data_IF_550632811031
#
_entry.id   IF_550632811031
#
_cell.length_a   1.000
_cell.length_b   1.000
_cell.length_c   1.000
_cell.angle_alpha   90.00
_cell.angle_beta   90.00
_cell.angle_gamma   90.00
#
_symmetry.space_group_name_H-M   'P 1'
#
loop_
_entity.id
_entity.type
_entity.pdbx_description
1 polymer ?
#
# COMPACT_ATOMS: atom_id res chain seq x y z
N UNK A 1 -11.11 -6.34 -16.98
CA UNK A 1 -11.97 -5.90 -17.12
C UNK A 1 -13.20 -5.58 -16.56
N UNK A 2 -14.19 -5.03 -16.37
CA UNK A 2 -14.82 -4.37 -14.66
C UNK A 2 -16.81 -5.26 -15.19
N UNK A 3 -16.55 -5.23 -16.78
CA UNK A 3 -18.05 -5.87 -16.36
C UNK A 3 -18.32 -7.47 -16.91
N UNK A 4 -16.61 -8.49 -17.42
CA UNK A 4 -16.48 -9.77 -17.35
C UNK A 4 -17.15 -10.75 -16.86
N UNK A 5 -17.31 -10.44 -15.36
CA UNK A 5 -18.07 -11.19 -14.00
C UNK A 5 -18.78 -11.53 -14.24
N UNK A 6 -19.88 -10.29 -14.92
CA UNK A 6 -21.54 -10.52 -14.96
C UNK A 6 -21.56 -11.46 -16.07
N UNK A 7 -20.63 -12.06 -16.80
CA UNK A 7 -21.05 -12.86 -17.99
C UNK A 7 -21.39 -14.56 -17.51
N UNK A 8 -21.17 -14.66 -15.79
CA UNK A 8 -21.28 -15.45 -15.25
C UNK A 8 -21.88 -15.88 -14.66
N UNK A 9 -22.49 -17.01 -14.00
CA UNK A 9 -23.11 -17.48 -12.96
C UNK A 9 -22.20 -17.38 -11.61
N UNK A 10 -21.77 -16.28 -10.72
CA UNK A 10 -20.68 -16.79 -9.34
C UNK A 10 -22.05 -16.58 -8.24
N UNK A 11 -23.53 -17.42 -7.99
CA UNK A 11 -24.02 -17.77 -6.84
C UNK A 11 -23.29 -18.57 -6.07
N UNK A 12 -22.94 -19.30 -6.07
CA UNK A 12 -21.99 -20.00 -5.42
C UNK A 12 -20.52 -19.70 -4.80
N UNK A 13 -20.03 -18.77 -4.94
CA UNK A 13 -18.90 -17.65 -3.98
C UNK A 13 -19.59 -17.13 -3.20
N UNK A 14 -19.17 -18.24 -1.60
CA UNK A 14 -19.63 -17.31 -0.34
C UNK A 14 -18.33 -16.80 0.42
N UNK A 15 -17.24 -16.72 -0.27
CA UNK A 15 -15.97 -15.80 0.02
C UNK A 15 -14.86 -15.47 -0.80
N UNK A 16 -14.90 -14.59 -1.01
CA UNK A 16 -13.42 -13.22 -1.97
C UNK A 16 -12.42 -13.47 -0.82
N UNK A 17 -11.17 -13.75 -1.42
CA UNK A 17 -10.05 -13.19 -0.93
C UNK A 17 -9.38 -11.97 -1.55
N UNK A 18 -9.06 -11.34 -0.48
CA UNK A 18 -7.87 -9.88 -1.19
C UNK A 18 -6.28 -10.14 -0.26
N UNK A 19 -5.26 -10.07 -1.14
CA UNK A 19 -3.70 -10.60 -0.48
C UNK A 19 -3.10 -9.41 -1.69
N UNK A 20 -1.55 -9.12 -0.33
CA UNK A 20 -0.26 -8.76 -1.06
C UNK A 20 -0.30 -7.55 -0.91
N UNK A 21 -1.02 -6.59 -1.31
CA UNK A 21 -1.77 -4.98 -1.13
C UNK A 21 -2.61 -4.86 -0.55
N UNK A 22 -2.75 -3.11 0.00
CA UNK A 22 -3.82 -2.63 0.44
C UNK A 22 -5.08 -2.49 -0.48
N UNK A 23 -6.13 -3.01 -0.26
CA UNK A 23 -7.23 -2.99 -1.22
C UNK A 23 -8.27 -1.88 -1.42
N UNK A 24 -8.04 -0.98 -1.89
CA UNK A 24 -8.55 0.45 -1.78
C UNK A 24 -9.92 0.50 -1.75
N UNK A 25 -10.79 1.50 -1.99
CA UNK A 25 -12.20 1.62 -1.56
C UNK A 25 -13.17 1.13 -2.89
N UNK A 26 -12.79 1.82 -3.84
CA UNK A 26 -13.69 1.34 -4.94
C UNK A 26 -13.29 0.08 -5.48
N UNK A 27 -12.22 -0.80 -5.51
CA UNK A 27 -11.88 -2.06 -6.00
C UNK A 27 -12.56 -3.07 -4.72
N UNK A 28 -12.44 -2.41 -3.63
CA UNK A 28 -13.45 -3.36 -2.39
C UNK A 28 -14.45 -3.21 -2.64
N UNK A 29 -15.06 -1.83 -2.99
CA UNK A 29 -16.97 -1.81 -3.24
C UNK A 29 -17.05 -2.79 -4.46
N UNK A 30 -16.27 -2.76 -5.58
CA UNK A 30 -16.90 -3.62 -7.24
C UNK A 30 -16.37 -4.43 -7.11
N UNK A 31 -15.20 -5.49 -5.68
CA UNK A 31 -15.37 -7.20 -5.62
C UNK A 31 -16.67 -7.75 -4.43
N UNK A 32 -16.91 -6.61 -3.88
CA UNK A 32 -17.96 -7.15 -3.19
C UNK A 32 -19.43 -6.71 -3.87
N UNK A 33 -20.05 -6.47 -4.17
CA UNK A 33 -20.91 -6.07 -5.21
C UNK A 33 -21.20 -7.07 -6.54
N UNK A 34 -20.00 -7.31 -7.37
CA UNK A 34 -20.18 -7.50 -8.75
C UNK A 34 -19.57 -8.66 -8.66
N UNK A 35 -18.29 -9.14 -8.15
CA UNK A 35 -18.02 -10.55 -7.75
C UNK A 35 -18.62 -11.37 -6.72
N UNK A 36 -19.22 -10.94 -5.74
CA UNK A 36 -19.12 -11.06 -4.39
C UNK A 36 -21.16 -11.03 -4.67
N UNK A 37 -21.60 -10.58 -5.63
CA UNK A 37 -23.44 -10.36 -5.57
C UNK A 37 -23.78 -10.30 -4.44
N UNK A 38 -22.97 -9.24 -3.58
CA UNK A 38 -23.50 -8.53 -2.39
C UNK A 38 -23.71 -9.59 -0.87
N UNK A 39 -22.84 -10.35 -1.04
CA UNK A 39 -23.64 -11.87 -0.17
C UNK A 39 -22.12 -12.49 0.33
N UNK A 40 -21.30 -12.86 -0.84
CA UNK A 40 -19.68 -12.86 -0.75
C UNK A 40 -18.88 -12.56 0.48
N UNK A 41 -18.46 -12.80 1.76
CA UNK A 41 -17.90 -12.38 2.86
C UNK A 41 -16.39 -11.83 2.06
N UNK A 42 -15.60 -11.01 2.22
CA UNK A 42 -14.50 -10.58 1.66
C UNK A 42 -13.33 -10.74 2.78
N UNK A 43 -12.03 -11.59 2.65
CA UNK A 43 -11.20 -12.21 3.29
C UNK A 43 -9.59 -10.89 2.73
N UNK A 44 -10.00 -10.10 3.19
CA UNK A 44 -8.77 -9.49 3.13
C UNK A 44 -7.39 -9.21 3.98
N UNK A 45 -6.55 -10.57 3.29
CA UNK A 45 -5.40 -11.67 4.17
C UNK A 45 -4.16 -10.38 4.45
N UNK A 46 -3.77 -10.02 5.24
CA UNK A 46 -2.43 -9.78 5.47
C UNK A 46 -1.36 -10.38 5.61
N UNK A 47 -0.46 -10.27 5.09
CA UNK A 47 0.64 -11.57 5.37
C UNK A 47 1.84 -11.05 4.42
N UNK A 48 3.41 -11.77 5.08
CA UNK A 48 4.40 -11.51 4.04
C UNK A 48 5.13 -12.68 3.98
N UNK A 49 5.73 -12.63 2.77
CA UNK A 49 6.69 -14.04 2.89
C UNK A 49 7.68 -14.76 4.25
N UNK A 50 8.23 -14.07 4.89
CA UNK A 50 8.35 -14.43 5.83
C UNK A 50 7.56 -14.43 7.39
N UNK A 51 6.47 -14.13 6.88
CA UNK A 51 5.51 -14.78 7.89
C UNK A 51 4.70 -16.12 7.60
N UNK A 52 5.22 -16.98 6.60
CA UNK A 52 4.91 -18.07 6.04
C UNK A 52 3.39 -18.47 5.78
N UNK A 53 2.66 -16.85 6.30
CA UNK A 53 0.80 -17.27 6.35
C UNK A 53 0.27 -16.41 6.68
N UNK A 54 -0.97 -16.00 6.74
CA UNK A 54 -1.97 -15.21 7.13
C UNK A 54 -1.95 -15.09 8.27
N UNK A 55 -1.31 -13.36 8.91
CA UNK A 55 -1.14 -12.83 10.08
C UNK A 55 -2.59 -11.85 10.22
N UNK A 56 -2.91 -11.41 9.82
CA UNK A 56 -4.42 -10.33 9.95
C UNK A 56 -4.88 -10.54 9.27
N UNK A 57 -6.45 -11.61 9.20
CA UNK A 57 -7.46 -11.34 8.38
C UNK A 57 -8.74 -11.20 9.22
N UNK A 58 -9.91 -11.21 8.65
CA UNK A 58 -10.92 -11.07 9.04
C UNK A 58 -11.16 -13.37 9.09
N UNK A 59 -12.37 -13.45 9.83
CA UNK A 59 -12.26 -14.65 10.03
C UNK A 59 -14.20 -14.15 9.34
N UNK A 60 -14.43 -15.20 7.86
CA UNK A 60 -16.15 -14.91 7.34
C UNK A 60 -17.11 -15.27 8.19
N UNK A 61 -18.21 -14.89 7.72
CA UNK A 61 -18.85 -15.35 9.15
C UNK A 61 -18.96 -15.00 10.58
N UNK A 62 -17.69 -14.98 10.89
CA UNK A 62 -17.87 -14.72 12.44
C UNK A 62 -17.44 -13.37 12.56
N UNK A 63 -17.00 -12.43 12.02
CA UNK A 63 -16.45 -10.88 12.21
C UNK A 63 -17.23 -10.07 10.98
N UNK A 64 -17.63 -9.01 11.74
CA UNK A 64 -18.17 -7.91 10.26
C UNK A 64 -16.84 -7.76 9.34
N UNK A 65 -17.03 -7.43 8.57
CA UNK A 65 -16.50 -7.13 7.19
C UNK A 65 -16.15 -5.42 7.67
N UNK A 66 -15.07 -4.72 7.57
CA UNK A 66 -14.66 -3.38 7.52
C UNK A 66 -13.85 -3.63 5.87
N UNK A 67 -14.31 -2.47 5.61
CA UNK A 67 -14.21 -1.88 4.25
C UNK A 67 -12.22 -1.41 4.51
N UNK A 68 -11.71 -1.84 3.91
CA UNK A 68 -9.80 -1.86 3.97
C UNK A 68 -9.34 -2.18 5.27
N UNK A 69 -9.95 -2.66 6.05
CA UNK A 69 -9.43 -3.60 7.24
C UNK A 69 -9.15 -4.66 6.77
N UNK A 70 -7.71 -5.27 7.50
CA UNK A 70 -7.58 -7.07 7.44
C UNK A 70 -8.38 -7.60 8.54
N UNK A 71 -8.94 -6.80 9.37
CA UNK A 71 -9.48 -7.58 10.59
C UNK A 71 -8.07 -7.59 11.83
N UNK A 72 -8.14 -8.51 12.43
CA UNK A 72 -7.75 -8.95 14.12
C UNK A 72 -6.72 -9.87 13.45
N UNK A 73 -5.68 -9.49 14.44
CA UNK A 73 -4.89 -10.75 14.13
C UNK A 73 -5.28 -12.14 14.77
N UNK A 74 -4.78 -12.96 14.18
CA UNK A 74 -5.70 -14.48 13.40
C UNK A 74 -4.61 -15.46 15.18
N UNK A 75 -5.63 -16.31 15.65
CA UNK A 75 -5.00 -16.93 16.73
C UNK A 75 -3.88 -17.14 16.79
N UNK A 76 -3.19 -16.81 17.95
CA UNK A 76 -1.61 -17.21 18.60
C UNK A 76 -0.52 -16.08 17.49
N UNK A 77 -1.27 -14.91 17.07
CA UNK A 77 -0.49 -14.26 16.54
C UNK A 77 -0.63 -12.90 17.50
N UNK A 78 0.47 -12.02 18.08
CA UNK A 78 0.64 -11.27 18.94
C UNK A 78 0.56 -10.05 17.97
N UNK A 79 0.22 -9.44 16.81
CA UNK A 79 0.09 -8.36 16.36
C UNK A 79 -0.42 -7.43 16.78
N UNK A 80 0.40 -5.73 16.84
CA UNK A 80 0.44 -4.34 17.78
C UNK A 80 0.67 -3.80 16.86
N UNK A 81 -0.01 -2.74 16.51
CA UNK A 81 0.65 -1.28 16.32
C UNK A 81 1.42 -0.69 17.74
N UNK A 82 2.64 -0.03 17.07
CA UNK A 82 3.67 0.25 17.84
C UNK A 82 4.36 1.96 17.71
N UNK A 83 4.61 2.56 18.44
CA UNK A 83 5.74 3.71 18.29
C UNK A 83 7.19 3.11 18.10
N UNK A 84 7.94 4.29 17.62
CA UNK A 84 9.57 3.90 17.51
C UNK A 84 9.88 3.00 18.95
N UNK A 85 9.50 3.23 20.19
CA UNK A 85 9.77 2.71 21.18
C UNK A 85 9.00 1.42 21.11
N UNK A 86 8.25 0.68 20.45
CA UNK A 86 7.78 -0.33 20.54
C UNK A 86 6.34 -0.09 22.03
N UNK A 87 5.81 0.59 22.27
CA UNK A 87 5.00 1.40 23.10
C UNK A 87 3.91 1.16 21.86
N UNK A 88 2.80 0.28 22.75
CA UNK A 88 1.62 -0.12 21.63
C UNK A 88 0.70 1.39 22.05
N UNK A 89 0.11 1.69 20.93
CA UNK A 89 -0.61 3.14 20.43
C UNK A 89 -2.12 2.60 20.70
N UNK A 90 -2.88 3.98 20.70
CA UNK A 90 -4.25 3.95 21.04
C UNK A 90 -4.91 3.47 19.82
N UNK A 91 -6.19 3.97 19.48
CA UNK A 91 -7.26 4.26 18.37
C UNK A 91 -6.70 5.31 17.47
N UNK A 92 -6.79 5.06 16.19
CA UNK A 92 -6.59 6.19 15.28
C UNK A 92 -5.26 6.82 15.27
N UNK A 93 -4.02 5.78 16.05
CA UNK A 93 -2.92 6.76 16.08
C UNK A 93 -1.87 5.45 15.00
N UNK A 94 -1.22 6.42 13.89
CA UNK A 94 -0.72 5.80 13.22
C UNK A 94 0.43 5.46 13.82
N UNK A 95 1.30 3.83 13.47
CA UNK A 95 2.12 3.83 14.10
C UNK A 95 3.06 2.15 13.19
N UNK A 96 3.52 1.30 13.41
CA UNK A 96 4.54 0.87 13.13
C UNK A 96 3.81 -0.59 13.35
N UNK A 97 3.76 -1.64 12.38
CA UNK A 97 3.06 -2.54 12.46
C UNK A 97 4.44 -3.79 12.93
N UNK A 98 4.50 -4.40 14.40
CA UNK A 98 4.89 -5.39 14.87
C UNK A 98 4.45 -7.07 15.20
N UNK A 99 4.42 -7.68 15.04
CA UNK A 99 4.62 -9.21 16.00
C UNK A 99 5.37 -9.05 16.93
N UNK A 100 4.59 -9.33 18.48
CA UNK A 100 5.47 -9.07 19.19
C UNK A 100 6.10 -10.53 20.08
N UNK A 101 5.45 -11.53 19.96
CA UNK A 101 5.70 -12.85 19.52
C UNK A 101 6.28 -13.92 18.74
N UNK A 102 6.73 -14.90 19.06
CA UNK A 102 7.19 -15.53 17.36
C UNK A 102 5.83 -16.60 17.39
N UNK A 103 5.56 -16.65 16.31
CA UNK A 103 4.39 -17.93 15.88
C UNK A 103 4.72 -19.01 15.12
N UNK A 104 4.71 -20.05 14.68
CA UNK A 104 4.83 -21.72 14.43
C UNK A 104 5.27 -21.18 12.94
N UNK A 105 4.64 -20.47 12.29
CA UNK A 105 4.78 -20.05 10.66
C UNK A 105 6.07 -19.20 10.39
N UNK A 106 6.90 -18.61 11.48
CA UNK A 106 7.86 -17.63 11.61
C UNK A 106 8.84 -18.40 10.39
N UNK A 107 9.54 -16.94 9.44
CA UNK A 107 10.57 -17.47 8.68
C UNK A 107 11.66 -17.69 9.67
N UNK A 108 12.77 -18.48 9.47
CA UNK A 108 13.78 -19.30 10.47
C UNK A 108 15.19 -18.19 10.56
N UNK A 109 15.50 -17.43 9.29
CA UNK A 109 16.55 -16.66 8.44
C UNK A 109 16.79 -16.45 7.37
N UNK A 110 17.57 -16.00 6.73
CA UNK A 110 17.76 -16.20 5.43
C UNK A 110 19.21 -16.93 5.16
N UNK A 111 18.95 -17.79 3.59
CA UNK A 111 19.71 -18.35 3.46
C UNK A 111 21.12 -17.99 3.48
N UNK A 112 21.71 -18.60 4.59
CA UNK A 112 23.51 -17.97 4.69
C UNK A 112 23.87 -17.05 4.90
N UNK A 113 22.60 -16.17 5.37
CA UNK A 113 23.30 -14.83 6.02
C UNK A 113 21.95 -14.52 7.15
N UNK A 114 22.69 -15.29 8.21
CA UNK A 114 21.33 -14.59 9.70
C UNK A 114 21.50 -13.40 10.15
N UNK A 115 22.64 -13.12 9.76
CA UNK A 115 22.83 -11.70 10.68
C UNK A 115 21.85 -10.53 9.66
N UNK A 116 21.96 -10.69 8.64
CA UNK A 116 20.94 -9.84 7.47
C UNK A 116 19.53 -10.07 8.29
N UNK A 117 18.69 -11.10 8.57
CA UNK A 117 17.65 -11.59 9.14
C UNK A 117 17.37 -10.82 10.44
N UNK A 118 18.16 -11.12 11.01
CA UNK A 118 18.12 -10.53 12.34
C UNK A 118 18.16 -8.56 11.76
N UNK A 119 19.22 -8.05 11.28
CA UNK A 119 18.97 -6.58 10.75
C UNK A 119 18.49 -6.55 10.64
N UNK A 120 17.39 -7.34 9.46
CA UNK A 120 15.77 -6.63 8.63
C UNK A 120 15.06 -6.34 9.44
N UNK A 121 14.50 -7.56 10.85
CA UNK A 121 13.42 -7.73 11.28
C UNK A 121 13.23 -7.76 12.94
N UNK A 122 14.94 -7.00 13.35
CA UNK A 122 14.46 -7.53 14.52
C UNK A 122 15.61 -6.27 15.17
N UNK A 123 16.10 -5.15 14.71
CA UNK A 123 16.85 -4.36 14.32
C UNK A 123 16.76 -3.05 14.99
N UNK A 124 14.99 -2.30 14.49
CA UNK A 124 14.29 -1.28 14.70
C UNK A 124 13.49 -0.71 15.48
N UNK A 125 12.82 -1.96 16.00
CA UNK A 125 11.81 -1.56 17.27
C UNK A 125 12.14 -2.65 18.34
N UNK A 126 12.15 -1.71 19.34
CA UNK A 126 12.15 -2.36 20.82
C UNK A 126 11.35 -2.16 21.96
N UNK A 127 10.92 -2.98 22.51
CA UNK A 127 9.87 -2.96 23.33
C UNK A 127 10.69 -3.31 25.17
N UNK A 128 11.04 -2.29 25.79
CA UNK A 128 12.27 -3.04 26.94
C UNK A 128 13.49 -3.53 26.63
N UNK A 129 14.28 -2.89 25.28
CA UNK A 129 15.38 -3.62 25.66
C UNK A 129 15.42 -4.77 24.52
N UNK A 130 13.88 -5.67 24.48
CA UNK A 130 13.52 -7.06 23.47
C UNK A 130 13.22 -6.48 22.09
N UNK A 131 13.93 -6.95 21.05
CA UNK A 131 13.58 -6.45 19.96
C UNK A 131 12.02 -7.23 19.48
N UNK A 132 11.55 -6.43 18.66
CA UNK A 132 9.77 -7.20 17.66
C UNK A 132 10.02 -7.44 16.22
N UNK A 133 9.89 -8.54 16.05
CA UNK A 133 9.52 -8.62 14.39
C UNK A 133 8.84 -7.46 14.21
N UNK A 134 9.69 -6.61 13.34
CA UNK A 134 9.17 -5.54 12.15
C UNK A 134 8.76 -6.06 11.19
N UNK A 135 7.62 -5.85 10.77
CA UNK A 135 7.29 -6.09 9.35
C UNK A 135 7.72 -4.85 8.26
N UNK A 136 8.09 -3.57 9.05
CA UNK A 136 8.63 -2.50 8.03
C UNK A 136 7.06 -2.35 7.34
N UNK A 137 5.78 -2.59 7.84
CA UNK A 137 4.65 -1.76 7.68
C UNK A 137 3.96 -1.38 9.06
N UNK A 138 3.18 -0.34 8.63
CA UNK A 138 2.20 0.75 9.20
C UNK A 138 0.99 0.34 9.30
N UNK A 139 0.00 1.08 10.31
CA UNK A 139 -0.98 0.63 10.68
C UNK A 139 -1.57 1.30 11.52
N UNK A 140 -2.72 1.34 11.81
CA UNK A 140 -3.94 1.77 13.14
C UNK A 140 -4.55 0.84 13.43
N UNK A 141 -5.23 1.29 14.33
CA UNK A 141 -6.32 0.50 14.79
C UNK A 141 -7.54 1.87 14.75
N UNK A 142 -8.66 1.48 14.23
CA UNK A 142 -9.91 1.86 14.97
C UNK A 142 -10.63 1.56 16.13
N UNK A 143 -11.57 2.51 16.19
CA UNK A 143 -12.08 2.66 17.40
C UNK A 143 -12.74 1.10 17.88
N UNK A 144 -13.53 0.45 16.88
CA UNK A 144 -13.84 -1.37 17.29
C UNK A 144 -12.19 -2.26 17.25
N UNK A 145 -11.06 -1.66 17.48
CA UNK A 145 -9.77 -2.48 17.58
C UNK A 145 -9.53 -3.49 15.62
N UNK A 146 -10.27 -2.99 15.02
CA UNK A 146 -9.81 -3.45 13.78
C UNK A 146 -8.24 -2.85 12.82
N UNK A 147 -7.52 -3.98 12.58
CA UNK A 147 -6.17 -3.18 11.76
C UNK A 147 -6.54 -2.83 10.49
N UNK A 148 -5.85 -1.58 10.51
CA UNK A 148 -5.78 -1.23 8.83
C UNK A 148 -4.33 -0.59 8.26
N UNK A 149 -3.89 -1.68 7.57
CA UNK A 149 -2.63 -1.82 7.24
C UNK A 149 -2.48 -0.64 6.21
N UNK A 150 -1.34 0.55 6.59
CA UNK A 150 -1.24 1.73 5.77
C UNK A 150 -0.54 1.73 4.55
N UNK A 151 0.32 0.18 4.62
CA UNK A 151 1.82 -0.18 3.44
C UNK A 151 2.70 -0.19 4.73
N UNK A 152 3.73 0.12 3.54
CA UNK A 152 5.06 -0.15 3.29
C UNK A 152 5.89 1.42 4.52
N UNK A 153 6.20 1.09 5.43
CA UNK A 153 6.61 2.55 6.67
C UNK A 153 7.50 3.13 5.48
N UNK A 154 8.29 2.59 4.93
CA UNK A 154 9.44 3.10 3.39
C UNK A 154 8.50 3.76 2.40
N UNK A 155 6.82 3.67 2.40
CA UNK A 155 5.97 4.99 1.95
C UNK A 155 4.92 5.54 2.67
N UNK A 156 6.47 6.16 3.88
CA UNK A 156 5.54 7.31 4.42
C UNK A 156 6.71 8.38 4.09
N UNK A 157 6.13 9.52 3.81
CA UNK A 157 6.57 11.04 3.49
C UNK A 157 6.34 12.02 4.72
N UNK A 158 7.42 12.70 4.79
CA UNK A 158 7.69 13.52 5.90
C UNK A 158 7.94 14.87 5.33
N UNK A 159 6.63 15.51 4.90
CA UNK A 159 6.25 16.69 4.61
C UNK A 159 6.27 18.00 5.09
N UNK A 160 7.09 18.99 5.34
CA UNK A 160 6.80 20.15 6.49
C UNK A 160 6.65 19.56 8.11
N UNK A 161 7.50 18.39 8.53
CA UNK A 161 7.34 17.83 9.77
C UNK A 161 6.16 16.56 9.67
N UNK A 162 5.42 16.96 8.83
CA UNK A 162 3.99 15.71 8.96
C UNK A 162 4.01 14.05 8.51
N UNK A 163 3.78 13.32 9.18
CA UNK A 163 4.26 11.88 8.78
C UNK A 163 2.70 11.62 7.91
N UNK A 164 3.11 11.36 6.67
CA UNK A 164 1.73 10.76 5.65
C UNK A 164 2.32 9.82 4.94
N UNK A 165 1.33 9.03 5.22
CA UNK A 165 1.01 7.56 5.07
C UNK A 165 0.72 7.82 3.30
N UNK A 166 1.29 7.09 2.00
CA UNK A 166 1.35 7.59 1.01
C UNK A 166 -0.13 6.51 0.36
N UNK A 167 -0.37 5.55 0.85
CA UNK A 167 -1.97 4.74 0.51
C UNK A 167 -2.84 5.66 0.82
N UNK A 168 -3.10 6.49 2.02
CA UNK A 168 -3.76 7.04 2.52
C UNK A 168 -3.80 8.45 1.00
N UNK A 169 -3.38 9.00 0.46
CA UNK A 169 -2.69 9.97 -0.61
C UNK A 169 -3.45 9.52 -1.89
N UNK A 170 -2.78 7.97 -1.95
CA UNK A 170 -3.24 7.30 -3.35
C UNK A 170 -4.73 6.90 -3.25
N UNK A 171 -5.55 6.62 -2.06
CA UNK A 171 -6.86 5.95 -2.14
C UNK A 171 -7.84 7.69 -2.22
N UNK A 172 -6.97 8.15 -2.44
CA UNK A 172 -8.25 9.96 -2.50
C UNK A 172 -8.22 9.88 -3.88
N UNK A 173 -7.01 9.80 -4.46
CA UNK A 173 -6.63 9.78 -5.77
C UNK A 173 -7.06 9.10 -6.84
N UNK A 174 -7.05 7.50 -6.37
CA UNK A 174 -7.90 6.75 -7.12
C UNK A 174 -9.45 6.80 -7.49
N UNK A 175 -10.21 7.59 -6.20
CA UNK A 175 -11.56 8.38 -6.25
C UNK A 175 -11.71 9.05 -7.68
N UNK A 176 -10.45 9.44 -8.39
CA UNK A 176 -10.94 10.47 -9.63
C UNK A 176 -11.66 9.71 -10.59
N UNK A 177 -12.42 9.97 -11.29
CA UNK A 177 -13.77 9.82 -12.19
C UNK A 177 -12.24 8.90 -13.34
N UNK A 178 -11.37 9.48 -13.72
CA UNK A 178 -10.63 9.33 -15.23
C UNK A 178 -9.18 8.59 -14.53
N UNK A 179 -8.77 8.07 -13.08
CA UNK A 179 -7.81 7.39 -12.98
C UNK A 179 -8.47 5.98 -12.51
N UNK A 180 -7.92 5.03 -13.53
CA UNK A 180 -7.71 3.77 -13.04
C UNK A 180 -6.98 3.07 -12.29
N UNK A 181 -5.68 3.83 -12.05
CA UNK A 181 -4.16 3.13 -10.94
C UNK A 181 -3.88 4.13 -11.06
N UNK A 182 -2.93 4.58 -9.77
CA UNK A 182 -2.21 5.40 -9.48
C UNK A 182 -1.32 4.71 -8.90
N UNK A 183 0.24 5.06 -8.91
CA UNK A 183 1.20 5.01 -7.37
C UNK A 183 1.91 6.52 -7.41
N UNK A 184 1.89 6.76 -5.88
CA UNK A 184 2.59 7.90 -5.60
C UNK A 184 3.87 7.95 -4.73
N UNK A 185 4.88 8.21 -5.01
CA UNK A 185 6.16 8.25 -4.29
C UNK A 185 6.95 9.54 -3.59
N UNK A 186 7.08 9.71 -2.42
CA UNK A 186 8.67 10.63 -2.08
C UNK A 186 9.29 10.92 -2.68
N UNK A 187 9.64 12.36 -2.74
CA UNK A 187 10.88 12.96 -3.66
C UNK A 187 11.05 13.66 -2.26
N UNK A 188 12.54 14.67 -2.78
CA UNK A 188 12.83 15.52 -2.18
C UNK A 188 12.32 17.10 -2.64
N UNK A 189 12.26 17.98 -1.21
CA UNK A 189 11.45 18.74 -1.73
C UNK A 189 12.30 20.31 -1.05
N UNK A 190 13.22 20.95 -1.47
CA UNK A 190 13.18 22.41 -0.58
C UNK A 190 12.74 22.87 0.37
N UNK A 191 11.38 22.96 0.08
CA UNK A 191 10.88 23.92 1.05
C UNK A 191 10.09 23.19 2.09
N UNK A 192 9.67 21.64 1.62
CA UNK A 192 8.68 20.82 2.12
C UNK A 192 9.75 19.89 3.22
N UNK A 193 10.91 19.74 2.77
CA UNK A 193 11.66 18.41 2.89
C UNK A 193 11.36 17.29 2.20
N UNK A 194 10.61 16.70 1.94
CA UNK A 194 9.56 15.81 0.73
C UNK A 194 8.13 16.51 0.55
N UNK A 195 8.12 15.62 -0.84
CA UNK A 195 7.00 16.56 -1.36
C UNK A 195 6.22 15.05 -2.11
N UNK A 196 4.91 14.77 -2.61
CA UNK A 196 4.72 13.40 -3.59
C UNK A 196 4.36 13.89 -4.85
N UNK A 197 5.11 13.00 -5.51
CA UNK A 197 5.12 12.98 -6.84
C UNK A 197 4.23 11.41 -7.43
N UNK A 198 3.17 12.03 -8.37
CA UNK A 198 2.34 10.86 -8.88
C UNK A 198 2.36 10.25 -9.93
N UNK A 199 2.24 8.43 -9.99
CA UNK A 199 2.18 8.24 -11.55
C UNK A 199 0.54 7.43 -11.99
N UNK A 200 0.45 7.80 -12.92
CA UNK A 200 -0.91 8.00 -13.53
C UNK A 200 -1.57 7.06 -14.38
N UNK A 201 -2.35 6.56 -14.20
CA UNK A 201 -3.09 5.61 -15.43
C UNK A 201 -4.24 5.74 -15.54
N UNK A 202 -4.66 6.66 -16.54
CA UNK A 202 -5.90 6.50 -16.88
C UNK A 202 -7.13 5.61 -17.60
N UNK A 203 -8.20 5.84 -16.88
CA UNK A 203 -9.60 4.63 -17.45
C UNK A 203 -9.27 4.55 -19.04
N UNK A 204 -9.69 5.94 -19.54
CA UNK A 204 -10.18 6.05 -21.18
C UNK A 204 -8.85 7.12 -21.62
N UNK A 205 -8.33 6.61 -22.80
CA UNK A 205 -7.60 7.97 -23.74
C UNK A 205 -8.26 9.37 -23.57
N UNK A 206 -8.56 9.59 -22.70
CA UNK A 206 -8.71 11.34 -22.93
C UNK A 206 -8.05 11.87 -22.80
N UNK A 207 -7.59 13.03 -23.59
CA UNK A 207 -6.30 13.66 -23.67
C UNK A 207 -6.90 14.76 -22.13
N UNK A 208 -6.38 14.65 -21.60
CA UNK A 208 -6.09 15.02 -20.38
C UNK A 208 -4.89 15.69 -20.08
N UNK A 209 -4.74 16.92 -19.79
CA UNK A 209 -3.02 17.28 -19.56
C UNK A 209 -2.31 16.95 -17.72
N UNK A 210 -0.99 16.71 -17.98
CA UNK A 210 -0.35 16.58 -16.46
C UNK A 210 -0.69 17.65 -15.86
N UNK A 211 -1.11 19.02 -16.16
CA UNK A 211 -1.59 19.77 -15.35
C UNK A 211 -3.17 20.14 -15.12
N UNK A 212 -4.11 19.79 -16.01
CA UNK A 212 -5.23 19.96 -15.46
C UNK A 212 -5.31 18.65 -14.41
N UNK A 213 -4.91 17.65 -14.89
CA UNK A 213 -5.44 16.62 -13.66
C UNK A 213 -4.82 16.81 -12.58
N UNK A 214 -2.99 17.76 -12.12
CA UNK A 214 -2.75 17.70 -11.13
C UNK A 214 -3.79 18.70 -10.04
N UNK A 215 -4.24 19.81 -10.88
CA UNK A 215 -4.83 20.72 -10.17
C UNK A 215 -6.21 19.91 -9.59
N UNK A 216 -6.93 19.01 -10.49
CA UNK A 216 -8.23 18.49 -10.03
C UNK A 216 -8.01 17.59 -8.52
N UNK A 217 -6.25 16.98 -8.77
CA UNK A 217 -6.62 16.05 -7.88
C UNK A 217 -6.10 17.04 -6.22
N UNK A 218 -4.92 18.03 -6.81
CA UNK A 218 -4.77 19.20 -5.49
C UNK A 218 -5.74 19.30 -5.18
N UNK A 219 -6.97 19.76 -5.54
CA UNK A 219 -7.98 20.28 -4.86
C UNK A 219 -9.17 19.09 -4.01
N UNK A 220 -9.01 18.24 -4.48
CA UNK A 220 -9.45 16.80 -4.08
C UNK A 220 -8.80 16.77 -2.60
N UNK A 221 -7.84 16.58 -2.32
CA UNK A 221 -6.94 16.59 -1.40
C UNK A 221 -6.76 17.77 -0.61
N UNK A 222 -6.98 18.60 -1.00
CA UNK A 222 -7.35 19.88 -0.02
C UNK A 222 -8.63 19.49 0.44
N UNK A 223 -9.30 18.85 -0.19
CA UNK A 223 -10.91 18.82 0.74
C UNK A 223 -10.75 17.61 1.63
N UNK A 224 -9.99 17.01 1.40
CA UNK A 224 -10.10 15.30 1.95
C UNK A 224 -9.47 15.51 3.37
N UNK A 225 -8.15 15.78 3.24
CA UNK A 225 -6.72 15.81 4.28
C UNK A 225 -6.43 17.22 4.38
N UNK A 226 -6.63 18.26 3.81
CA UNK A 226 -6.70 19.63 3.86
C UNK A 226 -5.06 19.74 3.48
N UNK A 227 -4.49 21.31 3.32
CA UNK A 227 -4.09 22.05 2.42
C UNK A 227 -2.30 21.21 2.61
N UNK A 228 -2.07 20.60 3.65
CA UNK A 228 -1.00 20.53 4.25
C UNK A 228 -0.62 19.53 2.83
N UNK A 229 -1.42 18.45 2.41
CA UNK A 229 -0.81 17.11 1.19
C UNK A 229 -1.31 17.99 0.49
N UNK A 230 -0.24 18.21 -0.83
CA UNK A 230 -0.20 17.95 -2.25
C UNK A 230 0.32 17.25 -3.08
N UNK A 231 -0.27 17.11 -4.02
CA UNK A 231 1.01 15.92 -5.45
C UNK A 231 2.27 17.37 -5.84
N UNK A 232 3.00 17.23 -5.55
CA UNK A 232 4.15 18.90 -6.58
C UNK A 232 3.91 18.32 -7.84
N UNK A 233 3.82 16.93 -8.63
CA UNK A 233 4.16 16.89 -10.22
C UNK A 233 3.12 15.36 -10.07
N UNK A 234 2.72 15.31 -11.50
CA UNK A 234 2.32 13.81 -11.76
C UNK A 234 3.10 13.42 -13.26
N UNK A 235 2.98 12.26 -13.58
CA UNK A 235 3.14 11.80 -14.69
C UNK A 235 2.08 10.32 -15.27
N UNK A 236 1.33 11.07 -16.20
CA UNK A 236 0.46 9.99 -17.03
C UNK A 236 1.24 9.21 -17.61
N UNK A 237 0.99 8.00 -17.57
CA UNK A 237 1.49 6.98 -17.92
C UNK A 237 0.61 5.86 -18.56
N UNK A 238 1.04 5.00 -19.67
CA UNK A 238 0.04 3.75 -20.28
C UNK A 238 -0.15 2.80 -19.23
N UNK A 239 0.94 2.49 -18.07
CA UNK A 239 0.56 1.40 -17.08
C UNK A 239 1.75 1.35 -15.89
N UNK A 240 1.63 0.92 -14.86
CA UNK A 240 2.48 1.12 -13.79
C UNK A 240 3.30 -0.08 -13.86
N UNK A 241 4.50 -0.42 -13.61
CA UNK A 241 5.62 -1.81 -13.48
C UNK A 241 5.32 -2.48 -12.24
N UNK A 242 4.67 -3.42 -12.45
CA UNK A 242 3.89 -4.49 -12.23
C UNK A 242 4.95 -5.90 -11.69
N UNK A 243 4.91 -6.39 -10.69
CA UNK A 243 5.59 -7.64 -10.70
C UNK A 243 4.99 -9.09 -11.23
N UNK A 244 5.07 -10.14 -11.70
CA UNK A 244 4.26 -11.13 -12.21
C UNK A 244 2.76 -11.69 -11.01
N UNK A 245 2.87 -11.32 -9.28
CA UNK A 245 1.79 -11.23 -8.29
C UNK A 245 1.43 -10.01 -8.04
N UNK A 246 1.08 -9.03 -9.40
CA UNK A 246 0.18 -7.74 -9.73
C UNK A 246 0.78 -6.85 -8.57
N UNK A 247 1.86 -6.90 -7.84
CA UNK A 247 2.65 -5.86 -6.79
C UNK A 247 3.63 -4.55 -7.81
N UNK A 248 3.06 -3.57 -7.52
CA UNK A 248 3.99 -2.26 -8.16
C UNK A 248 4.97 -1.87 -7.43
N UNK A 249 6.14 -2.18 -8.13
CA UNK A 249 7.56 -1.86 -7.95
C UNK A 249 7.81 -0.29 -7.54
N UNK A 250 7.35 0.22 -6.63
CA UNK A 250 6.90 1.35 -6.04
C UNK A 250 8.61 1.83 -6.35
N UNK A 251 9.49 1.30 -5.64
CA UNK A 251 11.29 1.76 -5.65
C UNK A 251 11.56 1.98 -7.00
N UNK A 252 10.89 1.57 -8.23
CA UNK A 252 11.92 1.75 -9.43
C UNK A 252 11.26 3.58 -9.73
N UNK A 253 9.73 3.29 -9.85
CA UNK A 253 8.90 4.61 -9.98
C UNK A 253 9.49 5.67 -8.67
N UNK A 254 10.45 5.81 -7.64
CA UNK A 254 10.84 6.69 -6.45
C UNK A 254 12.37 6.43 -7.34
N UNK A 255 12.93 5.94 -7.67
CA UNK A 255 14.43 6.12 -8.21
C UNK A 255 13.93 6.77 -9.57
N UNK A 256 13.41 6.26 -10.24
CA UNK A 256 12.96 7.18 -11.60
C UNK A 256 12.36 8.98 -11.04
N UNK A 257 11.77 8.69 -10.39
CA UNK A 257 10.83 10.30 -9.74
C UNK A 257 12.35 11.06 -9.42
N UNK A 258 13.43 10.41 -8.99
CA UNK A 258 14.83 11.46 -8.31
C UNK A 258 15.45 11.58 -9.20
N UNK A 259 15.37 11.21 -10.42
CA UNK A 259 16.30 11.09 -11.73
C UNK A 259 17.60 10.46 -11.36
N UNK A 260 17.44 9.42 -10.70
CA UNK A 260 18.30 8.12 -10.00
C UNK A 260 18.31 7.27 -11.58
N UNK A 261 19.46 6.67 -11.81
CA UNK A 261 19.55 5.01 -12.28
C UNK A 261 18.60 3.75 -11.40
N UNK A 262 18.00 3.08 -12.81
CA UNK A 262 17.22 2.03 -12.05
C UNK A 262 18.43 0.84 -10.97
N UNK A 263 18.17 0.78 -9.97
CA UNK A 263 19.10 -0.31 -9.28
C UNK A 263 18.19 -1.61 -8.79
N UNK A 264 19.03 -2.56 -8.47
CA UNK A 264 18.64 -3.79 -8.06
C UNK A 264 17.64 -4.85 -9.18
N UNK A 265 17.34 -5.87 -8.56
CA UNK A 265 16.76 -6.95 -9.55
C UNK A 265 15.22 -6.21 -10.26
N UNK A 266 15.43 -6.68 -11.69
CA UNK A 266 13.88 -6.63 -12.28
C UNK A 266 13.21 -7.78 -13.32
N UNK A 267 14.38 -8.72 -12.71
CA UNK A 267 13.71 -10.04 -13.28
C UNK A 267 12.66 -10.16 -13.44
N UNK A 268 11.32 -9.69 -12.22
CA UNK A 268 9.91 -10.48 -11.90
C UNK A 268 9.36 -9.51 -12.55
N UNK A 269 10.05 -7.96 -12.99
CA UNK A 269 8.76 -7.10 -13.49
C UNK A 269 8.21 -7.65 -14.89
N UNK A 270 6.95 -7.69 -15.06
CA UNK A 270 5.89 -8.16 -16.21
C UNK A 270 6.52 -7.65 -17.19
N UNK A 271 6.58 -6.09 -17.48
CA UNK A 271 6.64 -5.57 -18.90
C UNK A 271 8.05 -4.66 -18.11
N UNK A 272 9.08 -4.78 -19.40
CA UNK A 272 10.47 -4.15 -18.52
C UNK A 272 10.55 -3.05 -19.37
N UNK A 273 9.49 -2.37 -20.73
CA UNK A 273 9.28 -2.12 -21.70
C UNK A 273 8.78 -0.47 -21.19
N UNK A 274 8.35 -0.16 -20.37
CA UNK A 274 7.33 0.52 -19.49
C UNK A 274 8.10 1.33 -18.94
N UNK A 275 8.94 0.98 -18.19
CA UNK A 275 10.51 1.39 -17.21
C UNK A 275 11.51 2.82 -18.24
N UNK A 276 11.69 2.43 -19.16
CA UNK A 276 11.98 3.17 -20.68
C UNK A 276 10.90 3.88 -20.67
N UNK A 277 9.92 3.90 -20.81
CA UNK A 277 8.98 5.22 -21.38
C UNK A 277 9.12 6.00 -20.23
N UNK A 278 8.71 5.28 -19.35
CA UNK A 278 8.69 6.39 -18.24
C UNK A 278 10.26 6.96 -17.59
N UNK A 279 11.05 6.23 -17.61
CA UNK A 279 12.57 7.17 -18.11
C UNK A 279 12.72 8.39 -18.61
N UNK A 280 12.32 8.15 -20.15
CA UNK A 280 12.34 9.69 -21.26
C UNK A 280 11.28 10.09 -20.78
N UNK A 281 9.60 9.97 -20.24
CA UNK A 281 8.53 11.21 -20.13
C UNK A 281 9.56 11.57 -18.84
N UNK A 282 10.15 11.43 -17.57
CA UNK A 282 10.49 11.90 -16.74
C UNK A 282 11.74 12.63 -17.16
N UNK A 283 12.85 12.63 -18.07
CA UNK A 283 13.38 13.26 -18.69
C UNK A 283 13.18 14.69 -19.18
N UNK A 284 11.69 14.50 -19.97
CA UNK A 284 11.04 15.23 -20.65
C UNK A 284 10.52 16.35 -19.87
N UNK A 285 10.34 15.68 -18.09
CA UNK A 285 9.29 16.99 -17.47
C UNK A 285 10.11 17.55 -16.32
N UNK A 286 11.69 17.00 -16.09
CA UNK A 286 12.39 18.29 -15.49
C UNK A 286 13.49 19.27 -16.84
#
# INVERSE_FOLDING_TARGET
>A
GENLPKNFDLSSLKVLGSVGEPIDSETWDWYFETVGNKKASIADTYWQTETGGHIIAPFPFAIPMKKRSAGFPLPGICGEIVDKNGKKLGVEENGFFVISKPWPAMARGIWGDDEKFVKTYFSDIFREKKPLYFSGDGGFYDEDGYIFITGRVDDIVNISGHKIGIAEVEDIVDKNENIAECALVGIPDELTGEALFGFVVLKDKKNISNKDLLQKLNISLRKEIGPIVSLKNILITSELPKTRSGKIVRRVLRNLAKGKEIEGDLSTVENKEILGIIKEKIKNFN
#
